data_IF_833759075384
#
_entry.id   IF_833759075384
#
_cell.length_a   1.000
_cell.length_b   1.000
_cell.length_c   1.000
_cell.angle_alpha   90.00
_cell.angle_beta   90.00
_cell.angle_gamma   90.00
#
_symmetry.space_group_name_H-M   'P 1'
#
loop_
_entity.id
_entity.type
_entity.pdbx_description
1 polymer ?
#
# COMPACT_ATOMS: atom_id res chain seq x y z
N UNK A 1 -4.82 4.40 -3.01
CA UNK A 1 -5.23 6.04 -3.53
C UNK A 1 -6.32 6.64 -3.40
N UNK A 2 -7.14 5.23 -4.34
CA UNK A 2 -8.64 5.91 -4.31
C UNK A 2 -9.36 5.44 -3.05
N UNK A 3 -9.15 4.25 -2.12
CA UNK A 3 -9.70 4.32 -1.07
C UNK A 3 -8.89 5.21 0.26
N UNK A 4 -8.66 5.79 -0.25
CA UNK A 4 -7.87 7.12 1.09
C UNK A 4 -8.68 8.40 0.99
N UNK A 5 -8.66 8.80 -0.37
CA UNK A 5 -9.18 9.80 -0.94
C UNK A 5 -10.60 10.39 -0.17
N UNK A 6 -11.94 9.16 -0.07
CA UNK A 6 -12.54 9.12 0.99
C UNK A 6 -12.74 9.87 2.35
N UNK A 7 -11.80 10.42 2.74
CA UNK A 7 -11.31 10.85 4.26
C UNK A 7 -10.46 12.47 4.04
N UNK A 8 -10.24 12.87 2.50
CA UNK A 8 -9.72 14.15 2.40
C UNK A 8 -10.81 15.35 2.78
N UNK A 9 -10.70 15.77 3.25
CA UNK A 9 -11.49 17.24 3.33
C UNK A 9 -10.46 18.31 3.79
N UNK A 10 -11.03 19.39 3.00
CA UNK A 10 -9.95 21.10 2.98
C UNK A 10 -10.97 22.02 2.62
N UNK A 11 -10.65 23.25 3.63
CA UNK A 11 -11.19 24.13 3.58
C UNK A 11 -11.43 24.85 2.00
N UNK A 12 -11.00 24.72 1.27
CA UNK A 12 -10.54 25.27 -0.26
C UNK A 12 -11.41 24.34 -1.35
N UNK A 13 -11.62 23.11 -0.59
CA UNK A 13 -12.37 22.03 -1.44
C UNK A 13 -13.87 21.73 -0.57
N UNK A 14 -15.01 22.80 -0.21
CA UNK A 14 -15.44 22.63 0.68
C UNK A 14 -17.16 21.31 0.34
N UNK A 15 -16.92 21.15 -1.19
CA UNK A 15 -17.87 20.25 -1.40
C UNK A 15 -17.40 18.77 -1.87
N UNK A 16 -15.85 18.82 -1.67
CA UNK A 16 -15.36 17.66 -2.24
C UNK A 16 -16.01 16.58 -2.46
N UNK A 17 -16.27 15.90 -1.43
CA UNK A 17 -17.77 14.87 -1.04
C UNK A 17 -18.45 14.72 -2.39
N UNK A 18 -19.28 15.96 -3.16
CA UNK A 18 -19.66 15.81 -4.05
C UNK A 18 -19.39 15.46 -5.24
N UNK A 19 -17.79 15.45 -5.43
CA UNK A 19 -17.40 15.24 -6.96
C UNK A 19 -16.40 14.49 -6.66
N UNK A 20 -16.72 12.68 -5.58
CA UNK A 20 -16.30 11.47 -6.01
C UNK A 20 -16.98 10.73 -7.05
N UNK A 21 -16.31 9.81 -7.76
CA UNK A 21 -15.18 9.49 -6.93
C UNK A 21 -13.41 10.60 -7.67
N UNK A 22 -12.53 10.75 -6.77
CA UNK A 22 -11.46 11.60 -7.08
C UNK A 22 -10.53 10.95 -8.03
N UNK A 23 -10.41 9.83 -8.05
CA UNK A 23 -9.66 8.76 -8.63
C UNK A 23 -10.13 8.15 -9.70
N UNK A 24 -9.94 8.37 -11.33
CA UNK A 24 -10.21 7.27 -11.81
C UNK A 24 -10.02 6.04 -11.69
N UNK A 25 -11.30 5.21 -12.06
CA UNK A 25 -11.46 4.02 -11.60
C UNK A 25 -11.28 3.23 -12.39
N UNK A 26 -10.71 3.41 -13.79
CA UNK A 26 -10.96 2.54 -15.41
C UNK A 26 -9.49 3.07 -16.01
N UNK A 27 -9.01 4.29 -14.88
CA UNK A 27 -7.60 4.91 -15.58
C UNK A 27 -6.13 3.99 -15.36
N UNK A 28 -5.22 4.46 -15.83
CA UNK A 28 -3.35 4.02 -15.67
C UNK A 28 -3.40 4.28 -14.23
N UNK A 29 -2.34 3.71 -13.26
CA UNK A 29 -1.72 4.03 -12.44
C UNK A 29 -1.36 5.46 -12.80
N UNK A 30 -0.76 5.81 -13.64
CA UNK A 30 -0.19 7.44 -14.27
C UNK A 30 -1.38 8.55 -13.78
N UNK A 31 -2.32 7.96 -14.47
CA UNK A 31 -3.80 8.76 -14.52
C UNK A 31 -3.95 8.92 -12.87
N UNK A 32 -3.80 7.72 -12.22
CA UNK A 32 -4.27 7.69 -10.81
C UNK A 32 -3.85 8.81 -10.05
N UNK A 33 -2.00 8.66 -10.79
CA UNK A 33 -1.17 9.75 -9.70
C UNK A 33 -1.35 11.25 -9.74
N UNK A 34 -2.11 11.47 -11.21
CA UNK A 34 -2.48 12.25 -11.64
C UNK A 34 -3.68 13.11 -11.06
N UNK A 35 -4.48 12.24 -10.67
CA UNK A 35 -5.25 12.83 -10.15
C UNK A 35 -5.17 13.22 -8.97
N UNK A 36 -4.75 12.42 -8.18
CA UNK A 36 -3.95 12.59 -6.48
C UNK A 36 -3.62 13.86 -6.26
N UNK A 37 -2.71 14.31 -7.50
CA UNK A 37 -1.88 15.37 -7.52
C UNK A 37 -2.54 16.53 -7.70
N UNK A 38 -3.38 16.62 -8.66
CA UNK A 38 -4.56 17.39 -8.53
C UNK A 38 -5.21 17.83 -7.48
N UNK A 39 -5.86 16.93 -7.00
CA UNK A 39 -6.85 16.57 -5.64
C UNK A 39 -6.00 17.57 -4.26
N UNK A 40 -4.42 16.86 -4.39
CA UNK A 40 -3.31 17.74 -3.56
C UNK A 40 -3.48 18.87 -3.76
N UNK A 41 -2.92 19.35 -4.92
CA UNK A 41 -2.49 20.70 -5.18
C UNK A 41 -4.19 21.95 -4.99
N UNK A 42 -4.88 21.18 -5.38
CA UNK A 42 -6.56 21.78 -5.17
C UNK A 42 -7.00 21.99 -3.68
N UNK A 43 -6.47 20.99 -2.76
CA UNK A 43 -6.95 20.94 -1.74
C UNK A 43 -5.83 21.65 -0.81
N UNK A 44 -5.03 22.17 -1.38
CA UNK A 44 -3.68 23.37 -0.36
C UNK A 44 -2.79 22.82 0.21
N UNK A 45 -2.35 21.41 -0.63
CA UNK A 45 -1.05 20.55 -0.30
C UNK A 45 -0.16 21.31 -1.14
N UNK A 46 1.04 22.01 -0.75
CA UNK A 46 2.14 22.87 -1.66
C UNK A 46 2.73 21.17 -2.05
N UNK A 47 3.26 21.54 -3.19
CA UNK A 47 3.76 20.70 -4.29
C UNK A 47 5.28 20.00 -3.69
N UNK A 48 5.85 20.69 -2.37
CA UNK A 48 6.86 19.49 -1.65
C UNK A 48 6.48 18.38 -1.48
N UNK A 49 5.06 19.15 -0.37
CA UNK A 49 4.54 17.84 0.82
C UNK A 49 4.57 16.72 -0.40
N UNK A 50 3.35 17.23 -1.38
CA UNK A 50 2.46 16.70 -2.15
C UNK A 50 3.59 15.78 -3.11
N UNK A 51 4.78 16.17 -3.22
CA UNK A 51 5.69 14.99 -4.17
C UNK A 51 5.88 14.07 -3.67
N UNK A 52 6.55 14.57 -2.13
CA UNK A 52 7.30 13.65 -1.40
C UNK A 52 6.49 12.92 -0.57
N UNK A 53 5.45 12.63 -0.53
CA UNK A 53 4.61 11.88 0.06
C UNK A 53 3.85 10.91 -1.60
N UNK A 54 4.01 11.37 -2.46
CA UNK A 54 3.62 10.65 -3.61
C UNK A 54 4.60 9.88 -4.14
N UNK A 55 5.91 10.02 -4.27
CA UNK A 55 6.81 9.75 -5.13
C UNK A 55 8.53 10.13 -4.01
N UNK A 56 8.56 9.51 -2.49
CA UNK A 56 9.50 9.89 -1.97
C UNK A 56 10.82 8.97 -2.33
N UNK A 57 11.81 9.17 -1.60
CA UNK A 57 12.92 8.59 -2.11
C UNK A 57 13.10 7.61 -1.02
N UNK A 58 14.07 6.22 -1.01
CA UNK A 58 13.54 5.57 -0.37
C UNK A 58 14.21 5.78 1.07
N UNK A 59 13.70 5.55 1.67
CA UNK A 59 14.03 5.91 3.24
C UNK A 59 14.02 5.14 3.91
N UNK A 60 13.59 3.64 3.99
CA UNK A 60 12.78 2.57 4.85
C UNK A 60 14.39 2.21 5.93
N UNK A 61 15.44 2.34 4.66
CA UNK A 61 16.58 1.26 4.87
C UNK A 61 17.78 1.76 4.63
N UNK A 62 17.80 2.94 4.87
CA UNK A 62 18.83 3.80 4.76
C UNK A 62 19.61 4.54 5.72
N UNK A 63 20.85 3.58 6.18
CA UNK A 63 20.93 4.13 7.40
C UNK A 63 21.54 5.30 8.03
N UNK A 64 22.35 5.87 7.12
CA UNK A 64 22.72 7.56 7.37
C UNK A 64 21.41 8.59 7.08
N UNK A 65 20.36 8.38 7.18
CA UNK A 65 19.72 9.25 6.58
C UNK A 65 19.21 10.12 8.37
N UNK A 66 18.91 11.65 8.15
CA UNK A 66 18.40 12.29 8.66
C UNK A 66 17.09 11.82 9.88
N UNK A 67 17.64 11.45 11.11
CA UNK A 67 16.50 11.16 11.74
C UNK A 67 14.75 11.97 11.17
N UNK A 68 15.44 13.23 11.82
CA UNK A 68 14.26 14.33 11.63
C UNK A 68 13.50 13.92 10.30
N UNK A 69 14.19 13.85 9.15
CA UNK A 69 13.40 13.82 7.72
C UNK A 69 13.33 11.86 7.33
N UNK A 70 13.99 10.94 8.18
CA UNK A 70 13.04 10.12 8.33
C UNK A 70 11.51 9.71 8.72
N UNK A 71 11.35 10.57 9.99
CA UNK A 71 10.00 11.56 10.78
C UNK A 71 9.06 11.65 9.69
N UNK A 72 9.78 12.65 9.15
CA UNK A 72 8.91 13.04 8.04
C UNK A 72 8.38 11.82 6.87
N UNK A 73 9.05 11.23 6.57
CA UNK A 73 8.69 10.56 5.30
C UNK A 73 7.76 9.17 5.90
N UNK A 74 8.04 8.42 7.36
CA UNK A 74 7.60 7.88 7.94
C UNK A 74 5.98 8.01 8.52
N UNK A 75 6.22 9.41 8.69
CA UNK A 75 4.47 9.77 9.53
C UNK A 75 3.99 10.18 7.81
N UNK A 76 4.61 10.12 6.83
CA UNK A 76 3.14 10.52 5.75
C UNK A 76 2.59 9.55 5.01
N UNK A 77 4.00 8.66 4.90
CA UNK A 77 3.60 6.82 4.70
C UNK A 77 2.28 6.19 5.46
N UNK A 78 2.08 6.78 6.41
CA UNK A 78 0.93 6.52 7.23
C UNK A 78 -0.38 6.31 6.57
N UNK A 79 -0.68 7.21 5.63
CA UNK A 79 -1.80 7.64 5.36
C UNK A 79 -1.93 7.99 3.77
N UNK A 80 -0.71 7.35 3.24
CA UNK A 80 -0.74 7.77 1.42
C UNK A 80 0.35 6.24 1.17
N UNK A 81 0.04 5.64 0.21
CA UNK A 81 1.39 4.67 -0.39
C UNK A 81 1.71 5.38 -1.54
N UNK A 82 3.00 5.04 -1.47
CA UNK A 82 3.71 5.94 -2.45
C UNK A 82 4.14 5.04 -3.92
N UNK A 83 4.35 5.61 -5.06
CA UNK A 83 4.36 5.33 -6.09
C UNK A 83 5.18 4.28 -6.30
N UNK A 84 5.29 2.97 -6.75
CA UNK A 84 5.71 2.07 -6.85
C UNK A 84 6.28 1.72 -8.36
N UNK A 85 7.54 1.53 -8.46
CA UNK A 85 7.48 1.43 -10.43
C UNK A 85 8.80 2.74 -10.82
N UNK A 86 8.73 2.79 -11.98
CA UNK A 86 9.94 3.56 -13.20
C UNK A 86 8.67 4.59 -13.23
N UNK A 87 9.30 5.66 -12.80
CA UNK A 87 8.58 7.18 -13.23
C UNK A 87 9.69 8.26 -13.48
N UNK A 88 9.56 9.59 -14.38
CA UNK A 88 9.99 10.22 -14.66
C UNK A 88 9.01 11.25 -14.75
N UNK A 89 8.76 12.05 -13.82
CA UNK A 89 7.57 13.26 -13.56
C UNK A 89 8.23 14.43 -14.17
N UNK A 90 7.50 15.21 -14.46
CA UNK A 90 7.67 16.92 -14.40
C UNK A 90 6.34 17.06 -14.86
N UNK A 91 6.28 18.43 -13.55
CA UNK A 91 4.71 18.87 -13.63
C UNK A 91 5.30 20.49 -13.18
N UNK A 92 3.72 20.56 -13.46
CA UNK A 92 3.21 22.14 -13.06
C UNK A 92 2.21 23.30 -12.21
N UNK A 93 2.23 23.81 -11.55
CA UNK A 93 1.42 24.04 -11.07
C UNK A 93 1.00 25.82 -11.59
N UNK A 94 1.59 26.10 -12.27
CA UNK A 94 1.77 27.83 -13.06
C UNK A 94 2.58 28.45 -12.19
N UNK A 95 3.06 28.40 -10.97
CA UNK A 95 4.18 28.55 -10.42
C UNK A 95 5.40 27.81 -10.51
N UNK A 96 5.32 26.88 -9.70
CA UNK A 96 6.40 25.59 -9.54
C UNK A 96 6.32 25.08 -10.66
N UNK A 97 7.73 24.84 -11.67
CA UNK A 97 7.83 23.56 -12.35
C UNK A 97 9.04 22.53 -11.66
N UNK A 98 8.42 21.25 -11.51
CA UNK A 98 9.19 20.51 -11.07
C UNK A 98 9.28 18.82 -11.69
N UNK A 99 10.83 18.39 -10.98
CA UNK A 99 10.64 17.31 -12.29
C UNK A 99 11.15 16.29 -10.48
N UNK A 100 10.32 14.89 -10.48
CA UNK A 100 10.69 14.21 -9.98
C UNK A 100 10.71 12.63 -10.48
N UNK A 101 12.09 11.87 -9.91
CA UNK A 101 12.34 10.79 -10.00
C UNK A 101 12.06 9.49 -9.13
N UNK A 102 11.57 8.25 -9.67
CA UNK A 102 11.22 7.41 -8.56
C UNK A 102 12.48 7.16 -7.70
N UNK A 103 12.16 6.39 -6.54
CA UNK A 103 12.97 5.97 -5.61
C UNK A 103 14.02 5.12 -5.96
N UNK A 104 14.05 4.21 -7.35
CA UNK A 104 14.77 3.12 -7.81
C UNK A 104 15.91 4.29 -8.93
N UNK A 105 15.54 5.65 -9.58
CA UNK A 105 16.09 6.08 -10.31
C UNK A 105 16.32 5.19 -11.67
N UNK A 106 14.86 4.44 -12.27
CA UNK A 106 14.70 3.72 -13.32
C UNK A 106 14.66 4.67 -14.59
N UNK A 107 14.10 5.69 -14.33
CA UNK A 107 14.19 6.41 -15.59
C UNK A 107 15.37 7.60 -15.22
N UNK A 108 16.06 7.74 -16.74
CA UNK A 108 16.79 9.33 -16.70
C UNK A 108 16.33 10.73 -16.99
N UNK A 109 17.01 11.78 -15.89
CA UNK A 109 16.49 13.30 -16.05
C UNK A 109 17.91 13.91 -15.91
N UNK A 110 18.31 14.67 -16.99
CA UNK A 110 18.90 15.48 -17.05
C UNK A 110 18.85 17.12 -17.05
N UNK A 111 19.27 17.98 -17.01
CA UNK A 111 19.05 19.54 -16.69
C UNK A 111 20.32 20.25 -17.43
N UNK A 112 20.07 21.41 -18.69
CA UNK A 112 20.87 22.13 -18.28
C UNK A 112 20.31 23.46 -18.27
N UNK A 113 21.22 24.80 -17.24
CA UNK A 113 21.02 25.82 -17.22
C UNK A 113 21.85 26.79 -18.02
N UNK A 114 21.43 27.55 -18.85
CA UNK A 114 22.16 28.79 -19.23
C UNK A 114 22.14 30.02 -18.87
N UNK A 115 23.05 30.86 -18.78
CA UNK A 115 23.78 32.48 -17.84
C UNK A 115 22.10 33.13 -18.08
N UNK A 116 21.53 32.90 -19.06
CA UNK A 116 20.19 33.83 -19.03
C UNK A 116 18.85 33.07 -18.63
N UNK A 117 19.66 32.27 -17.44
CA UNK A 117 18.26 31.38 -16.57
C UNK A 117 17.04 30.58 -17.59
N UNK A 118 17.34 30.30 -18.63
CA UNK A 118 16.60 29.31 -19.16
C UNK A 118 16.91 27.62 -18.65
N UNK A 119 16.04 27.15 -17.82
CA UNK A 119 16.20 25.58 -17.53
C UNK A 119 15.59 24.52 -18.40
N UNK A 120 16.41 23.53 -19.02
CA UNK A 120 15.83 22.54 -20.11
C UNK A 120 15.97 21.07 -19.16
N UNK A 121 15.08 20.35 -19.23
CA UNK A 121 15.21 19.22 -18.42
C UNK A 121 14.26 18.17 -19.69
N UNK A 122 15.14 17.26 -19.58
CA UNK A 122 14.87 16.01 -20.17
C UNK A 122 15.18 14.51 -20.22
N UNK A 123 14.76 13.54 -20.43
CA UNK A 123 15.44 11.97 -20.00
C UNK A 123 16.20 11.88 -20.83
N UNK A 124 17.19 12.76 -21.85
CA UNK A 124 18.64 12.50 -22.41
C UNK A 124 18.88 14.09 -22.91
N UNK A 125 20.30 13.32 -22.90
CA UNK A 125 21.06 14.88 -24.04
C UNK A 125 20.75 15.26 -25.19
N UNK A 126 20.99 16.58 -25.94
CA UNK A 126 20.72 16.90 -27.26
C UNK A 126 19.49 17.09 -27.55
N UNK A 127 18.53 17.22 -26.85
CA UNK A 127 17.23 17.62 -27.06
C UNK A 127 17.27 19.18 -27.53
N UNK A 128 18.19 20.00 -26.92
CA UNK A 128 18.20 21.34 -27.44
C UNK A 128 19.95 21.70 -27.61
N UNK A 129 20.07 22.56 -28.71
CA UNK A 129 21.72 22.76 -29.11
C UNK A 129 22.02 24.02 -28.06
N UNK A 130 22.90 24.12 -27.08
CA UNK A 130 23.09 25.07 -26.36
C UNK A 130 24.63 25.22 -26.64
N UNK A 131 24.72 26.20 -27.14
CA UNK A 131 26.22 26.64 -27.22
C UNK A 131 27.27 26.49 -25.87
N UNK A 132 28.40 25.80 -25.75
CA UNK A 132 29.07 25.74 -24.80
C UNK A 132 29.17 27.32 -23.71
N UNK A 133 29.67 28.42 -24.41
CA UNK A 133 29.18 29.22 -23.54
C UNK A 133 28.04 29.89 -23.00
N UNK A 134 27.16 29.34 -23.60
CA UNK A 134 25.61 30.06 -23.21
C UNK A 134 24.99 29.00 -21.70
N UNK A 135 26.39 27.61 -21.43
CA UNK A 135 25.78 27.02 -20.67
C UNK A 135 26.15 27.73 -19.18
N UNK A 136 25.43 27.49 -18.03
CA UNK A 136 25.66 28.35 -16.85
C UNK A 136 26.54 26.81 -15.57
N UNK A 137 25.03 25.54 -16.09
CA UNK A 137 25.59 24.71 -15.43
C UNK A 137 24.73 23.28 -16.18
N UNK A 138 25.33 22.33 -15.73
CA UNK A 138 24.76 21.07 -16.30
C UNK A 138 24.44 19.91 -14.71
N UNK A 139 23.12 19.39 -14.95
CA UNK A 139 23.44 17.99 -13.85
C UNK A 139 22.55 16.79 -14.68
N UNK A 140 21.88 16.02 -13.45
CA UNK A 140 21.24 15.17 -13.72
C UNK A 140 20.59 15.33 -12.56
N UNK A 141 18.89 14.58 -12.30
CA UNK A 141 18.47 14.31 -10.95
C UNK A 141 18.66 12.95 -10.85
N UNK A 142 18.83 12.70 -9.70
CA UNK A 142 18.79 11.31 -9.25
C UNK A 142 17.91 10.38 -8.04
N UNK A 143 18.15 9.20 -8.41
CA UNK A 143 17.15 8.24 -7.62
C UNK A 143 16.38 9.11 -6.87
N UNK A 144 15.17 9.22 -6.55
CA UNK A 144 14.30 9.86 -5.69
C UNK A 144 14.38 11.24 -5.44
N UNK A 145 15.09 11.95 -6.23
CA UNK A 145 15.28 13.17 -6.38
C UNK A 145 14.28 14.75 -6.90
N UNK A 146 14.31 15.31 -6.15
CA UNK A 146 12.91 16.58 -6.28
C UNK A 146 13.87 17.32 -6.58
N UNK A 147 13.61 18.52 -7.97
CA UNK A 147 14.25 19.33 -7.92
C UNK A 147 12.84 20.35 -8.76
N UNK A 148 12.90 21.34 -8.30
CA UNK A 148 11.54 22.36 -8.57
C UNK A 148 12.33 23.83 -8.53
N UNK A 149 11.97 24.47 -9.54
CA UNK A 149 12.08 25.86 -9.86
C UNK A 149 10.85 26.30 -9.64
N UNK A 150 11.03 28.02 -8.75
CA UNK A 150 9.61 29.04 -8.63
C UNK A 150 9.88 29.74 -9.30
N UNK A 151 9.25 29.49 -10.53
CA UNK A 151 9.56 30.75 -11.16
C UNK A 151 9.03 32.25 -11.12
N UNK A 152 8.44 32.58 -10.01
CA UNK A 152 8.08 33.79 -9.86
C UNK A 152 9.40 34.37 -9.29
N UNK A 153 9.90 33.49 -7.93
CA UNK A 153 11.21 33.72 -7.50
C UNK A 153 12.55 33.69 -8.17
N UNK A 154 12.63 33.10 -9.36
CA UNK A 154 13.57 32.45 -9.89
C UNK A 154 14.73 31.90 -9.71
N UNK A 155 14.39 30.77 -8.52
CA UNK A 155 15.00 30.34 -7.43
C UNK A 155 14.62 28.64 -7.65
N UNK A 156 15.83 28.06 -8.18
CA UNK A 156 16.23 26.58 -8.29
C UNK A 156 16.03 25.62 -6.50
N UNK A 157 15.15 25.22 -6.07
CA UNK A 157 14.81 24.32 -5.39
C UNK A 157 15.56 23.00 -5.29
N UNK A 158 16.66 22.76 -4.41
CA UNK A 158 17.09 20.73 -4.93
C UNK A 158 17.19 19.98 -3.59
N UNK A 159 17.01 19.11 -3.85
CA UNK A 159 16.22 18.19 -2.86
C UNK A 159 16.71 18.08 -1.92
N UNK A 160 17.70 18.50 -1.14
CA UNK A 160 18.23 18.52 0.08
C UNK A 160 17.38 19.61 0.87
N UNK A 161 17.43 20.99 -0.16
CA UNK A 161 16.34 22.22 0.40
C UNK A 161 15.02 21.99 0.59
N UNK A 162 14.46 21.10 -0.01
CA UNK A 162 13.39 20.47 0.10
C UNK A 162 13.01 19.94 1.12
N UNK A 163 13.70 18.78 1.48
CA UNK A 163 13.90 17.49 2.76
C UNK A 163 13.60 18.42 4.12
N UNK A 164 15.03 19.34 4.37
CA UNK A 164 15.63 20.52 5.39
C UNK A 164 14.30 21.15 5.61
N UNK A 165 13.60 21.93 4.58
CA UNK A 165 12.17 22.81 4.78
C UNK A 165 11.13 22.14 5.00
N UNK A 166 10.75 20.67 4.96
CA UNK A 166 9.46 19.57 4.97
C UNK A 166 9.78 19.30 6.52
N UNK A 167 10.84 18.40 6.95
CA UNK A 167 11.37 17.99 7.87
C UNK A 167 11.44 18.89 8.99
N UNK A 168 11.31 20.34 8.95
CA UNK A 168 11.50 21.41 9.58
C UNK A 168 9.99 21.37 10.09
N UNK A 169 8.66 21.18 9.60
CA UNK A 169 7.33 22.16 9.70
C UNK A 169 7.05 21.39 10.75
N UNK A 170 6.88 20.80 10.95
CA UNK A 170 6.63 19.79 12.15
C UNK A 170 7.11 19.05 13.17
N UNK A 171 7.21 18.59 14.63
CA UNK A 171 7.85 17.66 15.28
C UNK A 171 7.75 16.30 14.82
N UNK A 172 7.82 15.75 13.74
CA UNK A 172 7.35 14.53 13.46
C UNK A 172 7.94 13.24 13.99
N UNK A 173 9.14 13.46 14.56
CA UNK A 173 9.74 12.13 15.31
C UNK A 173 8.80 12.71 16.55
N UNK A 174 9.30 13.72 17.54
CA UNK A 174 8.63 13.24 18.35
C UNK A 174 7.08 12.94 18.42
N UNK A 175 6.26 12.81 17.40
CA UNK A 175 5.34 12.82 17.23
C UNK A 175 4.96 11.14 17.14
N UNK A 176 6.12 10.67 16.08
CA UNK A 176 6.23 9.17 15.51
C UNK A 176 6.72 8.16 17.14
N UNK A 177 7.75 9.01 17.88
CA UNK A 177 8.06 7.94 19.14
C UNK A 177 7.03 7.80 20.10
N UNK A 178 6.16 9.44 20.55
CA UNK A 178 4.86 8.69 21.71
C UNK A 178 4.07 8.57 21.27
N UNK A 179 3.82 7.70 19.91
CA UNK A 179 2.09 7.76 19.39
C UNK A 179 2.14 6.43 18.45
N UNK A 180 3.34 5.66 17.86
CA UNK A 180 3.41 4.67 16.80
C UNK A 180 3.69 3.54 17.79
N UNK A 181 2.51 2.95 18.36
CA UNK A 181 2.26 1.07 18.64
C UNK A 181 3.14 -0.02 17.78
N UNK A 182 4.31 -0.62 18.89
CA UNK A 182 4.84 -1.78 18.39
C UNK A 182 4.41 -2.89 18.73
N UNK A 183 4.09 -4.02 18.38
CA UNK A 183 4.01 -5.08 19.16
C UNK A 183 5.35 -5.28 19.78
N UNK A 184 4.92 -6.23 20.59
CA UNK A 184 6.33 -7.45 21.17
C UNK A 184 6.66 -8.09 20.57
N UNK A 185 7.75 -8.42 20.21
CA UNK A 185 8.57 -9.06 18.85
C UNK A 185 8.43 -11.02 19.71
N UNK A 186 8.29 -11.51 18.77
CA UNK A 186 8.50 -12.86 18.71
C UNK A 186 9.26 -13.17 20.08
N UNK A 187 9.97 -13.49 19.89
CA UNK A 187 11.54 -13.56 20.81
C UNK A 187 11.47 -13.29 21.57
N UNK A 188 10.35 -11.83 22.45
CA UNK A 188 10.35 -11.61 23.54
C UNK A 188 9.06 -12.03 24.10
N UNK A 189 8.05 -12.59 23.91
CA UNK A 189 6.74 -12.96 23.95
C UNK A 189 7.04 -13.91 25.20
N UNK A 190 6.63 -14.35 26.55
CA UNK A 190 6.69 -15.17 27.06
C UNK A 190 5.95 -16.46 26.36
N UNK A 191 5.93 -18.21 26.89
CA UNK A 191 5.63 -19.20 26.68
C UNK A 191 4.24 -19.14 26.30
N UNK A 192 3.59 -18.93 27.75
CA UNK A 192 2.15 -18.49 27.33
C UNK A 192 1.60 -18.04 26.26
N UNK A 193 2.14 -17.06 25.51
CA UNK A 193 1.83 -16.17 24.77
C UNK A 193 2.04 -16.56 23.65
N UNK A 194 2.83 -17.55 23.03
CA UNK A 194 3.54 -17.79 21.88
C UNK A 194 2.23 -18.69 21.26
N UNK A 195 1.06 -19.65 21.74
CA UNK A 195 0.15 -20.06 21.43
C UNK A 195 -0.07 -21.10 20.12
N UNK A 196 0.33 -22.39 20.43
CA UNK A 196 0.43 -23.17 19.25
C UNK A 196 -1.24 -23.98 19.64
N UNK A 197 -2.19 -23.59 18.27
CA UNK A 197 -3.11 -24.57 17.54
C UNK A 197 -2.41 -25.76 17.55
N UNK A 198 -3.06 -26.81 18.14
CA UNK A 198 -2.61 -28.23 17.72
C UNK A 198 -3.99 -28.95 16.97
N UNK A 199 -3.17 -29.95 15.60
CA UNK A 199 -4.55 -30.37 15.11
C UNK A 199 -4.56 -31.79 15.25
N UNK A 200 -5.44 -32.18 15.70
CA UNK A 200 -5.47 -33.94 15.67
C UNK A 200 -5.60 -34.56 13.89
N UNK A 201 -5.27 -35.53 13.63
CA UNK A 201 -4.66 -35.73 12.32
C UNK A 201 -6.40 -35.43 11.12
N UNK A 202 -7.38 -35.80 11.78
CA UNK A 202 -8.60 -36.04 10.96
C UNK A 202 -9.23 -34.38 11.15
N UNK A 203 -9.14 -33.37 12.05
CA UNK A 203 -9.16 -31.99 12.08
C UNK A 203 -7.69 -31.50 10.52
N UNK A 204 -6.86 -32.00 10.97
CA UNK A 204 -5.93 -31.54 9.98
C UNK A 204 -6.05 -31.64 8.27
N UNK A 205 -6.55 -33.23 7.95
CA UNK A 205 -7.29 -33.49 6.92
C UNK A 205 -8.16 -33.11 6.54
N UNK A 206 -9.34 -32.55 7.16
CA UNK A 206 -10.63 -31.99 7.10
C UNK A 206 -9.99 -30.37 6.59
N UNK A 207 -9.14 -29.56 7.15
CA UNK A 207 -8.60 -27.91 6.80
C UNK A 207 -7.87 -28.39 5.55
N UNK A 208 -7.33 -29.31 5.40
CA UNK A 208 -6.56 -29.51 4.35
C UNK A 208 -7.47 -29.77 3.18
N UNK A 209 -8.47 -30.55 2.90
CA UNK A 209 -9.54 -30.66 1.83
C UNK A 209 -10.37 -29.14 1.97
N UNK A 210 -10.91 -28.65 2.77
CA UNK A 210 -11.41 -27.43 2.93
C UNK A 210 -10.77 -25.84 2.13
N UNK A 211 -9.47 -26.19 2.18
CA UNK A 211 -8.38 -25.48 1.66
C UNK A 211 -8.01 -25.41 0.26
N UNK A 212 -7.94 -26.98 -0.09
CA UNK A 212 -7.77 -27.35 -0.84
C UNK A 212 -6.34 -27.64 -1.31
N UNK A 213 -5.81 -27.99 -0.44
CA UNK A 213 -4.24 -27.63 -0.18
C UNK A 213 -3.56 -28.99 -0.53
N UNK A 214 -2.69 -29.45 -1.80
CA UNK A 214 -2.67 -30.44 -2.31
C UNK A 214 -0.57 -30.81 -1.66
N UNK A 215 -0.67 -32.15 -1.60
CA UNK A 215 0.43 -32.58 -1.56
C UNK A 215 1.93 -31.98 -2.24
N UNK A 216 1.45 -31.56 -3.30
CA UNK A 216 2.41 -30.46 -4.23
C UNK A 216 2.83 -29.37 -3.15
N UNK A 217 1.53 -28.97 -2.90
CA UNK A 217 1.78 -27.18 -2.25
C UNK A 217 2.30 -27.21 -0.29
N UNK A 218 2.16 -28.57 -0.14
CA UNK A 218 2.25 -29.16 1.29
C UNK A 218 3.83 -29.00 1.12
N UNK A 219 4.62 -29.62 -0.03
CA UNK A 219 5.97 -30.34 -0.50
C UNK A 219 6.85 -28.85 -0.77
N UNK A 220 6.20 -28.31 -2.21
CA UNK A 220 6.98 -27.51 -2.57
C UNK A 220 7.04 -26.15 -2.09
N UNK A 221 5.99 -25.82 -1.18
CA UNK A 221 5.90 -25.01 -0.97
C UNK A 221 6.23 -24.58 0.26
N UNK A 222 5.42 -25.42 1.57
CA UNK A 222 5.23 -25.03 2.87
C UNK A 222 6.46 -25.96 3.99
N UNK A 223 6.84 -26.51 3.14
CA UNK A 223 8.01 -27.32 3.80
C UNK A 223 8.86 -26.29 3.18
N UNK A 224 9.44 -25.70 2.05
CA UNK A 224 10.45 -24.40 1.72
C UNK A 224 10.33 -23.62 2.94
N UNK A 225 9.09 -23.29 2.85
CA UNK A 225 9.20 -22.13 3.99
C UNK A 225 9.24 -22.72 5.23
N UNK A 226 9.35 -23.73 5.89
CA UNK A 226 9.09 -24.41 7.16
C UNK A 226 10.90 -24.91 7.18
N UNK A 227 11.32 -25.15 6.64
CA UNK A 227 12.50 -26.10 6.50
C UNK A 227 13.70 -25.24 6.48
N UNK A 228 13.39 -24.30 5.43
CA UNK A 228 14.36 -23.50 4.95
C UNK A 228 14.44 -22.24 5.54
N UNK A 229 13.20 -21.40 5.86
CA UNK A 229 12.73 -20.43 6.20
C UNK A 229 13.01 -19.20 4.80
N UNK A 230 12.55 -19.87 3.80
CA UNK A 230 12.97 -19.28 1.89
C UNK A 230 11.44 -19.35 1.55
N UNK A 231 11.53 -18.23 0.69
CA UNK A 231 10.35 -18.17 0.09
C UNK A 231 10.13 -19.16 -0.82
N UNK A 232 9.09 -19.82 -1.37
CA UNK A 232 9.49 -21.16 -3.06
C UNK A 232 9.28 -20.42 -4.11
N UNK A 233 10.34 -20.98 -4.96
CA UNK A 233 10.34 -20.13 -5.88
C UNK A 233 9.23 -21.10 -7.13
N UNK A 234 9.09 -20.04 -8.02
CA UNK A 234 7.65 -20.61 -8.93
C UNK A 234 7.66 -19.80 -10.27
N UNK A 235 7.44 -20.27 -11.48
CA UNK A 235 7.29 -19.53 -12.29
C UNK A 235 5.56 -19.03 -12.67
N UNK A 236 5.82 -17.54 -12.94
CA UNK A 236 4.63 -16.99 -13.13
C UNK A 236 3.59 -17.31 -14.38
N UNK A 237 3.84 -18.09 -15.26
CA UNK A 237 3.27 -18.83 -16.34
C UNK A 237 3.06 -19.98 -16.30
N UNK A 238 1.90 -20.27 -16.91
CA UNK A 238 1.50 -22.09 -16.48
C UNK A 238 0.81 -22.44 -18.56
N UNK A 239 0.99 -23.16 -19.05
CA UNK A 239 0.31 -23.68 -19.97
C UNK A 239 0.18 -24.77 -19.61
N UNK A 240 -0.21 -25.52 -18.68
CA UNK A 240 -1.15 -26.74 -18.01
C UNK A 240 -2.20 -26.37 -18.69
N UNK A 241 -2.81 -27.42 -19.65
CA UNK A 241 -4.35 -27.29 -19.73
C UNK A 241 -5.45 -27.55 -18.24
N UNK A 242 -6.36 -27.17 -17.83
CA UNK A 242 -6.99 -27.53 -16.76
C UNK A 242 -7.90 -28.45 -17.47
N UNK A 243 -7.94 -29.38 -15.89
CA UNK A 243 -8.47 -30.84 -15.97
C UNK A 243 -10.43 -30.46 -16.07
N UNK A 244 -10.50 -29.96 -17.06
CA UNK A 244 -11.68 -29.62 -17.20
C UNK A 244 -12.72 -30.73 -16.61
N UNK A 245 -12.84 -31.61 -16.95
CA UNK A 245 -14.16 -33.23 -16.82
C UNK A 245 -13.64 -33.38 -15.40
N UNK A 246 -12.52 -33.16 -14.62
CA UNK A 246 -12.72 -33.61 -13.23
C UNK A 246 -13.23 -33.19 -11.99
N UNK A 247 -13.19 -33.97 -10.81
CA UNK A 247 -14.38 -33.98 -10.38
C UNK A 247 -13.77 -33.32 -9.01
N UNK A 248 -12.37 -33.42 -8.91
CA UNK A 248 -11.73 -32.26 -7.72
C UNK A 248 -12.30 -31.10 -7.63
N UNK A 249 -12.47 -30.46 -6.11
CA UNK A 249 -12.52 -29.17 -6.50
C UNK A 249 -11.33 -28.27 -6.21
N UNK A 250 -11.28 -27.29 -7.02
CA UNK A 250 -9.98 -26.50 -7.12
C UNK A 250 -10.59 -25.14 -6.63
N UNK A 251 -9.51 -24.32 -6.07
CA UNK A 251 -9.52 -22.75 -5.20
C UNK A 251 -10.02 -22.10 -6.87
N UNK A 252 -10.47 -21.05 -6.58
CA UNK A 252 -11.07 -20.67 -7.71
C UNK A 252 -9.75 -19.29 -8.46
N UNK A 253 -8.72 -19.16 -7.88
CA UNK A 253 -7.56 -18.45 -8.36
C UNK A 253 -6.93 -19.66 -9.60
N UNK A 254 -7.04 -20.37 -9.38
CA UNK A 254 -6.77 -21.84 -10.46
C UNK A 254 -7.14 -21.90 -11.74
N UNK A 255 -8.52 -20.76 -11.70
CA UNK A 255 -8.95 -20.90 -13.17
C UNK A 255 -8.91 -19.67 -13.96
N UNK A 256 -8.11 -18.92 -13.01
CA UNK A 256 -7.46 -17.55 -13.39
C UNK A 256 -5.93 -18.24 -14.18
N UNK A 257 -5.40 -17.36 -15.44
CA UNK A 257 -3.73 -17.76 -15.99
C UNK A 257 -3.34 -16.71 -16.62
N UNK A 258 -2.31 -16.18 -16.44
CA UNK A 258 -1.73 -14.90 -16.84
C UNK A 258 -1.61 -15.62 -18.06
N UNK A 259 -1.76 -14.89 -19.26
CA UNK A 259 -1.99 -14.80 -20.79
C UNK A 259 -0.83 -14.39 -21.46
N UNK A 260 0.07 -14.00 -20.63
CA UNK A 260 1.60 -13.36 -21.34
C UNK A 260 2.71 -13.23 -20.36
N UNK A 261 3.64 -13.56 -20.95
CA UNK A 261 4.91 -13.90 -19.86
C UNK A 261 5.18 -12.67 -19.32
N UNK A 262 5.37 -12.61 -18.13
CA UNK A 262 5.35 -11.09 -17.28
C UNK A 262 6.72 -10.83 -16.51
N UNK A 263 7.48 -10.24 -16.37
CA UNK A 263 8.74 -10.16 -15.35
C UNK A 263 7.80 -9.37 -14.08
N UNK A 264 8.47 -9.96 -12.89
CA UNK A 264 7.47 -9.62 -11.68
C UNK A 264 8.31 -8.05 -11.27
N UNK A 265 9.09 -7.54 -11.56
CA UNK A 265 9.55 -6.68 -10.83
C UNK A 265 10.60 -5.57 -11.62
N UNK A 266 10.70 -4.40 -11.58
CA UNK A 266 11.91 -3.45 -12.33
C UNK A 266 12.84 -4.87 -12.18
N UNK A 267 14.56 -4.83 -13.03
CA UNK A 267 15.08 -5.23 -12.57
C UNK A 267 16.45 -4.83 -11.68
N UNK A 268 15.90 -5.08 -9.96
CA UNK A 268 17.07 -4.59 -9.24
C UNK A 268 17.49 -5.84 -8.68
N UNK A 269 18.73 -5.47 -8.28
CA UNK A 269 19.97 -6.88 -8.00
C UNK A 269 19.59 -6.85 -6.42
N UNK A 270 19.63 -7.88 -5.68
CA UNK A 270 19.31 -8.46 -4.34
C UNK A 270 20.07 -7.35 -3.26
N UNK A 271 21.38 -6.80 -3.64
CA UNK A 271 21.65 -5.85 -2.93
C UNK A 271 21.06 -4.34 -2.70
N UNK A 272 20.82 -4.12 -3.75
CA UNK A 272 19.82 -2.73 -4.10
C UNK A 272 18.45 -3.05 -3.70
N UNK A 273 17.71 -3.88 -3.99
CA UNK A 273 16.52 -4.28 -3.27
C UNK A 273 16.44 -3.81 -1.62
N UNK A 274 17.72 -4.31 -0.73
CA UNK A 274 17.64 -4.20 0.81
C UNK A 274 17.60 -2.52 0.87
N UNK A 275 17.99 -1.63 -0.02
CA UNK A 275 18.13 -0.61 0.01
C UNK A 275 16.88 0.13 0.00
N UNK A 276 16.13 -0.19 -1.31
CA UNK A 276 15.10 0.53 -1.71
C UNK A 276 13.40 -0.05 -1.85
N UNK A 277 13.53 -1.11 -1.11
CA UNK A 277 12.34 -2.25 -0.98
C UNK A 277 11.73 -1.93 0.47
N UNK A 278 10.82 -2.24 1.16
CA UNK A 278 10.01 -2.79 2.68
C UNK A 278 8.98 -3.27 2.68
N UNK A 279 8.66 -4.10 3.45
CA UNK A 279 7.46 -4.88 3.80
C UNK A 279 6.81 -4.25 5.01
N UNK A 280 7.53 -3.17 5.22
CA UNK A 280 7.08 -2.28 6.57
C UNK A 280 5.66 -2.02 6.23
N UNK A 281 4.38 -2.35 7.17
CA UNK A 281 3.66 -1.27 6.99
C UNK A 281 3.21 -1.23 8.05
N UNK A 282 1.76 -0.17 8.42
CA UNK A 282 1.26 0.25 9.71
C UNK A 282 -1.02 0.16 9.42
N UNK A 283 -1.22 0.08 10.14
CA UNK A 283 -2.93 -0.23 10.58
C UNK A 283 -3.34 0.86 11.39
N UNK A 284 -4.27 1.30 11.52
CA UNK A 284 -5.20 2.12 12.64
C UNK A 284 -6.36 3.01 11.68
N UNK A 285 -6.50 4.20 12.59
CA UNK A 285 -7.47 4.69 11.70
C UNK A 285 -6.74 5.96 10.91
N UNK A 286 -7.43 5.85 9.52
CA UNK A 286 -7.49 6.70 8.77
C UNK A 286 -7.27 8.59 9.00
N UNK A 287 -6.89 8.76 8.47
CA UNK A 287 -6.80 10.62 9.06
C UNK A 287 -6.76 11.38 7.68
N UNK A 288 -7.41 12.92 7.73
CA UNK A 288 -6.99 13.57 6.65
C UNK A 288 -6.06 14.07 6.63
N UNK A 289 -5.34 13.81 5.25
CA UNK A 289 -4.26 14.12 4.68
C UNK A 289 -3.31 15.95 4.63
N UNK A 290 -4.67 16.24 4.77
CA UNK A 290 -4.64 18.23 4.79
C UNK A 290 -4.16 18.51 5.89
N UNK A 291 -4.53 18.03 7.06
CA UNK A 291 -4.48 18.32 8.33
C UNK A 291 -3.15 17.61 8.81
N UNK A 292 -1.77 17.91 9.51
CA UNK A 292 -0.84 17.54 10.15
C UNK A 292 -0.84 17.51 11.63
N UNK A 293 -1.30 16.42 12.27
CA UNK A 293 -1.38 16.48 13.65
C UNK A 293 -1.08 15.00 14.27
N UNK A 294 0.18 15.40 15.21
CA UNK A 294 0.44 13.86 16.53
C UNK A 294 -0.51 13.11 15.88
N UNK A 295 -1.99 12.99 15.94
CA UNK A 295 -3.06 12.07 15.77
C UNK A 295 -3.10 11.37 14.65
N UNK A 296 -2.20 11.69 13.39
CA UNK A 296 -2.10 10.95 12.51
C UNK A 296 -1.00 9.67 12.50
N UNK A 297 0.27 9.73 13.89
CA UNK A 297 0.76 8.88 14.28
C UNK A 297 0.76 7.72 15.20
N UNK A 298 -0.87 7.65 15.31
CA UNK A 298 -1.38 6.52 16.11
C UNK A 298 -1.64 5.58 15.49
N UNK A 299 -0.67 4.99 15.19
CA UNK A 299 -0.81 3.43 14.24
C UNK A 299 -0.14 1.90 14.66
N UNK A 300 -0.52 1.14 14.48
CA UNK A 300 0.67 -0.02 14.61
C UNK A 300 1.09 -0.33 13.66
N UNK A 301 2.43 -0.56 13.96
CA UNK A 301 3.05 -0.68 12.46
C UNK A 301 3.89 -2.55 12.75
N UNK A 302 4.55 -2.77 12.07
CA UNK A 302 4.32 -4.23 11.68
C UNK A 302 5.65 -4.17 10.67
N UNK A 303 6.83 -5.11 11.07
CA UNK A 303 7.97 -5.22 10.05
C UNK A 303 7.43 -5.85 8.63
N UNK A 304 6.77 -6.54 8.46
CA UNK A 304 5.78 -7.22 7.16
C UNK A 304 4.30 -7.54 7.80
N UNK A 305 3.44 -7.31 6.42
CA UNK A 305 2.18 -7.39 6.27
C UNK A 305 1.82 -8.48 6.27
N UNK A 306 2.70 -9.94 6.89
CA UNK A 306 2.40 -10.99 7.20
C UNK A 306 2.49 -10.95 8.96
N UNK A 307 1.13 -11.83 9.67
CA UNK A 307 1.17 -11.66 10.59
C UNK A 307 1.47 -12.87 11.36
N UNK A 308 1.82 -13.65 12.76
CA UNK A 308 1.95 -14.72 13.62
C UNK A 308 0.42 -14.52 14.28
N UNK A 309 0.38 -15.37 14.78
CA UNK A 309 -0.61 -16.11 15.67
C UNK A 309 -0.28 -14.87 16.76
N UNK A 310 0.57 -15.09 17.43
CA UNK A 310 0.71 -14.00 18.76
C UNK A 310 0.27 -12.43 18.61
N UNK A 311 1.04 -12.23 17.25
CA UNK A 311 1.11 -10.63 16.61
C UNK A 311 -0.47 -10.54 16.66
N UNK A 312 -1.28 -11.41 15.71
CA UNK A 312 -2.74 -11.20 15.39
C UNK A 312 -3.47 -11.30 17.25
N UNK A 313 -3.19 -11.68 18.29
CA UNK A 313 -3.76 -11.98 19.49
C UNK A 313 -3.33 -10.45 20.24
N UNK A 314 -2.08 -10.13 20.04
CA UNK A 314 -1.70 -8.50 20.90
C UNK A 314 -2.78 -7.74 20.25
N UNK A 315 -3.12 -7.71 18.53
CA UNK A 315 -3.76 -6.56 18.09
C UNK A 315 -4.87 -6.61 18.28
N UNK A 316 -5.46 -8.11 18.25
CA UNK A 316 -7.05 -7.88 19.08
C UNK A 316 -7.11 -7.99 20.37
N UNK A 317 -5.79 -7.38 21.04
CA UNK A 317 -6.27 -6.92 22.67
C UNK A 317 -6.08 -5.27 22.77
N UNK A 318 -5.24 -4.81 21.92
CA UNK A 318 -5.55 -3.18 21.95
C UNK A 318 -7.16 -2.87 21.68
N UNK A 319 -7.24 -1.67 23.42
CA UNK A 319 -8.23 -1.28 23.77
C UNK A 319 -8.57 0.44 23.11
N UNK A 320 -7.56 0.58 22.50
CA UNK A 320 -7.50 2.25 22.61
C UNK A 320 -8.22 2.55 21.24
N UNK A 321 -9.06 3.82 21.42
CA UNK A 321 -10.17 4.11 20.13
C UNK A 321 -9.34 4.15 19.05
N UNK A 322 -8.18 4.48 18.92
CA UNK A 322 -7.64 4.02 17.13
C UNK A 322 -7.55 2.85 16.61
N UNK A 323 -7.63 2.04 17.47
CA UNK A 323 -6.95 0.52 16.91
C UNK A 323 -8.45 -0.52 17.64
N UNK A 324 -9.73 0.36 17.30
CA UNK A 324 -10.68 -0.68 18.31
C UNK A 324 -11.05 -1.85 17.08
N UNK A 325 -10.96 -2.42 17.60
CA UNK A 325 -11.20 -4.02 16.36
C UNK A 325 -12.61 -5.17 16.71
N UNK A 326 -12.77 -5.56 15.03
CA UNK A 326 -14.07 -6.43 15.51
C UNK A 326 -13.78 -7.50 14.84
N UNK A 327 -14.22 -8.94 15.07
CA UNK A 327 -13.90 -10.02 14.36
C UNK A 327 -15.24 -10.57 13.94
N UNK A 328 -14.97 -10.35 12.66
CA UNK A 328 -16.03 -10.94 11.60
C UNK A 328 -16.11 -12.39 10.92
N UNK A 329 -16.94 -13.18 11.53
CA UNK A 329 -16.64 -14.69 10.97
C UNK A 329 -17.20 -14.79 9.64
N UNK A 330 -16.18 -15.17 8.98
CA UNK A 330 -16.41 -15.34 7.11
C UNK A 330 -17.25 -16.99 7.07
N UNK A 331 -17.14 -17.75 7.46
CA UNK A 331 -18.35 -18.84 7.27
C UNK A 331 -19.54 -18.82 7.30
N UNK A 332 -20.08 -19.76 6.97
CA UNK A 332 -21.42 -19.70 6.25
C UNK A 332 -22.06 -21.10 6.01
N UNK A 333 -23.08 -21.12 6.32
CA UNK A 333 -24.25 -22.80 5.87
C UNK A 333 -24.63 -22.74 4.46
N UNK A 334 -23.86 -23.56 3.54
CA UNK A 334 -24.34 -23.75 2.45
C UNK A 334 -25.64 -24.03 2.34
N UNK A 335 -26.65 -24.72 3.27
CA UNK A 335 -28.21 -25.16 2.97
C UNK A 335 -29.12 -24.07 3.51
N UNK A 336 -28.30 -22.70 4.48
CA UNK A 336 -29.25 -21.89 4.67
C UNK A 336 -29.22 -20.84 3.92
N UNK A 337 -28.10 -20.25 3.28
CA UNK A 337 -27.69 -19.25 2.21
C UNK A 337 -26.79 -19.23 1.21
N UNK A 338 -27.49 -18.92 0.48
CA UNK A 338 -25.69 -19.18 -1.02
C UNK A 338 -24.82 -17.85 -0.67
N UNK A 339 -23.67 -18.10 -1.11
CA UNK A 339 -22.39 -17.67 -1.23
C UNK A 339 -22.95 -16.16 -1.39
N UNK A 340 -23.31 -15.81 -2.73
CA UNK A 340 -23.83 -14.32 -2.64
C UNK A 340 -24.40 -13.61 -1.11
N UNK A 341 -25.18 -14.24 -1.11
CA UNK A 341 -26.18 -14.11 -0.26
C UNK A 341 -25.31 -13.79 1.42
N UNK A 342 -24.86 -14.91 1.35
CA UNK A 342 -23.70 -14.92 2.64
C UNK A 342 -22.63 -13.42 2.21
N UNK A 343 -22.27 -12.91 0.83
CA UNK A 343 -21.16 -12.14 1.15
C UNK A 343 -21.68 -10.65 1.67
N UNK A 344 -23.28 -10.40 0.95
CA UNK A 344 -24.00 -9.03 1.21
C UNK A 344 -24.11 -9.42 2.37
N UNK A 345 -24.63 -10.26 3.53
CA UNK A 345 -24.81 -10.16 4.38
C UNK A 345 -23.21 -9.48 5.78
N UNK A 346 -22.58 -9.90 4.89
CA UNK A 346 -20.55 -9.68 5.39
C UNK A 346 -20.41 -8.48 5.61
N UNK A 347 -20.94 -7.73 4.39
CA UNK A 347 -20.55 -6.52 3.54
C UNK A 347 -21.64 -5.64 4.75
N UNK A 348 -22.70 -5.90 4.75
CA UNK A 348 -23.39 -5.13 5.44
C UNK A 348 -23.20 -5.28 7.44
N UNK A 349 -22.60 -6.45 7.67
CA UNK A 349 -22.42 -6.47 8.93
C UNK A 349 -20.82 -5.40 9.22
N UNK A 350 -20.29 -5.98 8.10
CA UNK A 350 -18.50 -4.65 7.86
C UNK A 350 -19.11 -3.72 8.12
N UNK A 351 -20.46 -2.40 7.20
CA UNK A 351 -20.54 -1.75 7.74
C UNK A 351 -21.40 -1.17 8.76
N UNK A 352 -21.81 -2.26 9.25
CA UNK A 352 -22.69 -1.58 10.79
C UNK A 352 -21.51 -1.48 11.67
N UNK A 353 -20.56 -2.37 11.58
CA UNK A 353 -19.33 -2.41 13.19
C UNK A 353 -18.86 -1.12 12.73
N UNK A 354 -18.39 -0.55 11.69
CA UNK A 354 -17.52 0.39 10.90
C UNK A 354 -18.64 1.90 11.72
N UNK A 355 -19.76 2.23 10.84
CA UNK A 355 -20.48 2.77 11.88
C UNK A 355 -20.55 3.11 13.45
N UNK A 356 -20.33 2.13 14.10
CA UNK A 356 -20.39 1.87 15.32
C UNK A 356 -18.95 2.11 16.10
N UNK A 357 -18.06 2.40 15.36
CA UNK A 357 -16.84 2.90 15.57
C UNK A 357 -15.68 2.06 15.34
N UNK A 358 -15.99 0.39 14.82
CA UNK A 358 -14.76 -0.10 14.67
C UNK A 358 -13.88 0.78 13.60
N UNK A 359 -12.63 0.70 14.02
CA UNK A 359 -10.90 0.88 13.20
C UNK A 359 -11.06 -0.19 12.11
N UNK A 360 -10.38 -1.35 13.00
CA UNK A 360 -10.08 -2.00 12.27
C UNK A 360 -10.81 -3.79 11.89
N UNK A 361 -11.32 -4.11 11.03
CA UNK A 361 -12.08 -5.01 10.71
C UNK A 361 -11.40 -6.44 10.57
N UNK A 362 -11.47 -7.40 11.43
CA UNK A 362 -10.88 -8.63 11.10
C UNK A 362 -11.65 -9.58 10.62
N UNK A 363 -11.67 -10.22 9.18
CA UNK A 363 -12.08 -11.20 9.19
C UNK A 363 -11.64 -12.61 9.07
N UNK A 364 -12.01 -13.56 9.60
CA UNK A 364 -11.64 -15.00 10.65
C UNK A 364 -12.62 -16.03 10.17
N UNK A 365 -11.61 -17.05 9.72
CA UNK A 365 -12.44 -18.21 8.80
C UNK A 365 -12.25 -19.58 10.60
N UNK A 366 -11.61 -18.99 11.26
CA UNK A 366 -11.45 -19.97 12.61
C UNK A 366 -12.18 -20.95 13.40
N UNK A 367 -13.91 -20.36 13.20
CA UNK A 367 -14.86 -20.71 13.42
C UNK A 367 -15.56 -21.84 12.15
N UNK A 368 -14.44 -22.29 11.62
CA UNK A 368 -14.82 -23.14 10.38
C UNK A 368 -14.90 -24.48 11.34
N UNK A 369 -15.84 -25.84 10.66
CA UNK A 369 -16.33 -26.71 11.35
C UNK A 369 -16.99 -27.69 10.90
N UNK A 370 -16.75 -29.00 11.23
CA UNK A 370 -16.94 -30.30 10.09
C UNK A 370 -17.97 -30.10 9.42
N UNK A 371 -18.78 -29.49 10.07
CA UNK A 371 -20.06 -29.32 9.44
C UNK A 371 -20.08 -28.27 8.65
N UNK A 372 -19.33 -28.20 7.85
CA UNK A 372 -19.53 -27.39 7.05
C UNK A 372 -19.60 -26.29 6.67
N UNK A 373 -18.86 -25.55 7.05
CA UNK A 373 -19.36 -24.45 6.64
C UNK A 373 -18.34 -24.28 5.39
N UNK A 374 -18.75 -23.69 4.76
CA UNK A 374 -17.42 -23.17 3.81
C UNK A 374 -16.86 -21.74 4.13
N UNK A 375 -16.35 -21.73 3.86
CA UNK A 375 -15.18 -21.02 3.96
C UNK A 375 -15.31 -20.09 2.83
N UNK A 376 -15.90 -19.45 2.78
CA UNK A 376 -16.06 -18.46 1.74
C UNK A 376 -14.68 -18.50 0.77
N UNK A 377 -13.97 -19.10 1.40
CA UNK A 377 -13.34 -18.78 0.63
C UNK A 377 -13.36 -18.31 -1.10
N UNK A 378 -13.35 -17.97 -1.18
CA UNK A 378 -14.11 -17.17 -2.28
C UNK A 378 -14.09 -18.36 -3.54
N UNK A 379 -15.32 -18.94 -3.54
CA UNK A 379 -15.11 -20.01 -4.66
C UNK A 379 -16.28 -19.53 -5.19
N UNK A 380 -16.43 -17.88 -5.47
CA UNK A 380 -17.55 -17.75 -6.43
C UNK A 380 -16.56 -16.72 -7.64
N UNK A 381 -17.75 -17.17 -8.32
CA UNK A 381 -17.50 -16.47 -9.71
C UNK A 381 -18.21 -14.79 -9.78
N UNK A 382 -18.30 -14.09 -8.85
CA UNK A 382 -18.81 -12.70 -8.90
C UNK A 382 -17.49 -11.78 -8.97
N UNK A 383 -17.45 -11.01 -10.10
CA UNK A 383 -16.23 -10.53 -10.12
C UNK A 383 -16.29 -8.75 -9.30
N UNK A 384 -17.00 -8.36 -8.52
CA UNK A 384 -17.69 -7.75 -7.80
C UNK A 384 -16.65 -7.96 -6.32
N UNK A 385 -16.77 -9.22 -5.61
CA UNK A 385 -15.70 -10.21 -4.81
C UNK A 385 -14.79 -9.94 -5.20
N UNK A 386 -13.92 -9.44 -5.96
CA UNK A 386 -12.36 -9.45 -6.45
C UNK A 386 -11.56 -8.67 -5.98
N UNK A 387 -12.17 -7.70 -5.66
CA UNK A 387 -11.35 -5.87 -5.94
C UNK A 387 -10.89 -5.56 -4.07
N UNK A 388 -11.50 -6.41 -3.56
CA UNK A 388 -11.57 -5.79 -1.62
C UNK A 388 -12.62 -5.08 -1.76
N UNK A 389 -13.64 -5.34 -2.51
CA UNK A 389 -14.51 -3.27 -2.67
C UNK A 389 -16.23 -3.98 -2.46
N UNK A 390 -16.89 -3.51 -1.49
CA UNK A 390 -17.86 -3.42 -1.76
C UNK A 390 -18.55 -2.45 -2.03
N UNK A 391 -18.94 -1.97 -3.35
CA UNK A 391 -19.12 -0.53 -3.80
C UNK A 391 -20.77 -0.59 -3.22
N UNK A 392 -21.08 -0.31 -2.21
CA UNK A 392 -22.52 0.07 -2.00
C UNK A 392 -23.28 1.15 -2.12
N UNK A 393 -23.93 1.52 -3.66
CA UNK A 393 -23.98 2.70 -4.10
C UNK A 393 -25.55 2.92 -3.39
N UNK A 394 -25.55 3.54 -2.09
CA UNK A 394 -26.48 4.29 -0.84
C UNK A 394 -25.95 5.52 -1.41
N UNK A 395 -27.05 5.92 -1.51
CA UNK A 395 -26.82 7.86 -1.04
C UNK A 395 -26.47 8.30 0.17
N UNK A 396 -25.06 8.29 0.46
CA UNK A 396 -25.20 8.55 2.41
C UNK A 396 -23.90 8.00 2.89
N UNK A 397 -22.57 8.55 2.38
CA UNK A 397 -21.28 8.69 3.18
C UNK A 397 -20.66 7.78 4.24
N UNK A 398 -20.73 6.86 4.01
CA UNK A 398 -19.21 5.90 4.83
C UNK A 398 -18.88 5.12 3.41
N UNK A 399 -17.60 5.09 3.13
CA UNK A 399 -17.27 3.95 2.40
C UNK A 399 -15.79 3.59 3.04
N UNK A 400 -16.07 1.97 2.74
CA UNK A 400 -15.43 1.14 3.82
C UNK A 400 -14.17 0.63 2.92
N UNK A 401 -12.99 0.41 3.24
CA UNK A 401 -11.71 -0.47 3.19
C UNK A 401 -11.51 -1.67 3.37
N UNK A 402 -12.28 -2.68 3.21
CA UNK A 402 -12.01 -3.89 3.70
C UNK A 402 -10.75 -4.54 2.89
N UNK A 403 -9.59 -4.54 3.87
CA UNK A 403 -8.72 -4.85 3.34
C UNK A 403 -8.30 -6.55 3.49
N UNK A 404 -9.18 -7.41 2.23
CA UNK A 404 -8.02 -8.39 2.32
C UNK A 404 -6.75 -7.95 1.30
N UNK A 405 -6.19 -8.36 2.41
CA UNK A 405 -4.43 -8.41 1.69
C UNK A 405 -4.04 -10.10 1.09
N UNK A 406 -4.53 -9.77 -0.60
CA UNK A 406 -3.87 -10.97 -0.99
C UNK A 406 -2.98 -10.58 -1.39
N UNK A 407 -1.64 -11.49 -0.81
CA UNK A 407 -0.60 -11.45 -1.39
C UNK A 407 -0.58 -12.60 -2.69
N UNK A 408 -0.08 -11.58 -3.80
CA UNK A 408 1.11 -12.47 -4.65
C UNK A 408 2.44 -12.22 -5.04
#
# INVERSE_FOLDING_TARGET
ARARAYKFASPLLPDLQSAAPFVNETGSDSSSLDNMLDLFLAGGMDIFRAMRMLVPPAWQNHPDMDPDLRAFYDFNSKHMEPWDGPAGIVLSDGRYAACNLDRNGLRPARYVITKDKLITLASEVGIWDYAPDEVSEKGRVGPGELLVIDTRKGKIWQSSEIDNDLKSRHPYREWMENNVHKLTPFSQLPDDKVGERSFDADLLKTYQKQFAMSNEEIDQILRVLGDMAQEAVGSMGDDTPMAVLSSKERLISDYFRQKFAQVTNPPIDPLREKHVMSLATSIGQEMNVFCETDGHAHRVTFDSPILLYSDMQQLLTLSDQHYRNTILDINFDPQEKNLKQAVLDLCDKAEQVVREGTVLVVLSDRALXXXXXXXXXXSSADPRCYGGWCSTSSSGGSQFTLRCQHHY
#
